data_IF_110930011381
#
_entry.id   IF_110930011381
#
_cell.length_a   1.000
_cell.length_b   1.000
_cell.length_c   1.000
_cell.angle_alpha   90.00
_cell.angle_beta   90.00
_cell.angle_gamma   90.00
#
_symmetry.space_group_name_H-M   'P 1'
#
loop_
_entity.id
_entity.type
_entity.pdbx_description
1 polymer ?
#
# COMPACT_ATOMS: atom_id res chain seq x y z
N UNK A 1 13.37 60.21 -35.05
CA UNK A 1 14.44 59.93 -34.35
C UNK A 1 13.42 59.62 -32.61
N UNK A 2 14.12 58.72 -32.23
CA UNK A 2 13.56 58.23 -30.95
C UNK A 2 12.50 57.25 -30.87
N UNK A 3 11.80 56.46 -29.88
CA UNK A 3 12.85 55.06 -30.00
C UNK A 3 11.23 53.97 -29.76
N UNK A 4 11.90 52.46 -29.87
CA UNK A 4 11.37 51.06 -29.57
C UNK A 4 10.74 51.17 -27.83
N UNK A 5 9.70 50.47 -27.54
CA UNK A 5 9.71 50.12 -26.46
C UNK A 5 8.24 49.06 -26.45
N UNK A 6 8.39 47.36 -27.24
CA UNK A 6 7.68 46.57 -26.84
C UNK A 6 7.83 45.83 -25.56
N UNK A 7 6.73 46.17 -24.62
CA UNK A 7 6.51 45.42 -23.41
C UNK A 7 5.84 44.54 -23.46
N UNK A 8 6.58 43.76 -23.79
CA UNK A 8 5.84 41.75 -23.63
C UNK A 8 5.83 41.66 -21.98
N UNK A 9 4.31 41.62 -21.98
CA UNK A 9 3.88 41.23 -20.59
C UNK A 9 3.82 39.71 -20.65
N UNK A 10 5.14 39.44 -20.14
CA UNK A 10 5.11 37.71 -19.91
C UNK A 10 4.49 37.34 -18.82
N UNK A 11 2.90 36.89 -18.60
CA UNK A 11 2.42 36.06 -17.62
C UNK A 11 2.55 34.95 -17.64
N UNK A 12 3.41 34.64 -16.53
CA UNK A 12 3.95 33.32 -16.39
C UNK A 12 2.76 33.00 -15.78
N UNK A 13 1.85 31.81 -16.49
CA UNK A 13 0.77 30.67 -15.67
C UNK A 13 2.04 29.96 -15.04
N UNK A 14 1.65 30.42 -13.73
CA UNK A 14 2.18 29.30 -12.81
C UNK A 14 1.25 27.81 -13.08
N UNK A 15 2.03 27.07 -13.25
CA UNK A 15 1.59 25.54 -13.79
C UNK A 15 1.49 25.15 -12.07
N UNK A 16 0.17 25.38 -11.37
CA UNK A 16 0.45 24.63 -10.88
C UNK A 16 0.70 23.26 -10.60
N UNK A 17 1.69 23.07 -10.05
CA UNK A 17 2.58 21.47 -9.76
C UNK A 17 1.73 20.60 -9.43
N UNK A 18 0.30 19.71 -9.64
CA UNK A 18 -0.26 19.00 -8.95
C UNK A 18 0.58 17.94 -8.55
N UNK A 19 0.29 17.77 -7.28
CA UNK A 19 1.98 16.64 -6.83
C UNK A 19 0.66 15.20 -7.55
N UNK A 20 1.96 14.55 -8.23
CA UNK A 20 1.94 13.42 -9.11
C UNK A 20 1.64 12.82 -7.83
N UNK A 21 0.27 12.23 -7.53
CA UNK A 21 0.07 11.23 -6.67
C UNK A 21 0.59 9.67 -7.17
N UNK A 22 1.91 9.48 -6.44
CA UNK A 22 2.66 8.46 -6.92
C UNK A 22 1.75 7.27 -7.41
N UNK A 23 2.26 6.88 -8.83
CA UNK A 23 1.03 5.76 -9.20
C UNK A 23 1.39 4.23 -8.61
N UNK A 24 0.64 4.11 -7.53
CA UNK A 24 0.82 3.28 -6.94
C UNK A 24 0.61 1.77 -7.60
N UNK A 25 1.69 1.09 -8.15
CA UNK A 25 1.77 -0.19 -8.42
C UNK A 25 0.59 -0.77 -8.08
N UNK A 26 0.07 -2.19 -9.32
CA UNK A 26 -0.71 -2.45 -9.50
C UNK A 26 -0.57 -4.17 -8.51
N UNK A 27 0.47 -4.05 -8.49
CA UNK A 27 0.96 -5.27 -7.00
C UNK A 27 0.87 -4.98 -5.75
N UNK A 28 0.69 -3.36 -5.59
CA UNK A 28 0.58 -2.79 -4.16
C UNK A 28 -0.12 -3.44 -3.09
N UNK A 29 -0.06 -4.25 -1.87
CA UNK A 29 -0.89 -4.12 -0.95
C UNK A 29 -1.42 -3.09 -0.51
N UNK A 30 -2.59 -2.90 -0.17
CA UNK A 30 -3.02 -1.79 0.40
C UNK A 30 -3.36 -1.95 1.56
N UNK A 31 -3.10 -1.57 2.75
CA UNK A 31 -3.56 -1.09 4.58
C UNK A 31 -4.54 -0.02 4.56
N UNK A 32 -5.94 0.11 4.84
CA UNK A 32 -6.87 0.75 4.80
C UNK A 32 -6.97 1.31 6.20
N UNK A 33 -6.52 2.88 6.23
CA UNK A 33 -6.62 3.05 7.28
C UNK A 33 -7.70 4.31 7.64
N UNK A 34 -9.04 4.04 7.08
CA UNK A 34 -9.67 5.48 6.65
C UNK A 34 -10.89 5.64 8.09
N UNK A 35 -10.15 3.90 8.71
CA UNK A 35 -11.18 4.93 9.95
C UNK A 35 -10.79 6.01 11.42
N UNK A 36 -10.94 7.01 11.65
CA UNK A 36 -10.66 7.67 12.54
C UNK A 36 -9.62 7.12 13.54
N UNK A 37 -8.36 8.05 13.58
CA UNK A 37 -7.36 6.95 14.49
C UNK A 37 -6.65 6.32 14.03
N UNK A 38 -6.81 5.88 12.79
CA UNK A 38 -5.53 4.90 12.33
C UNK A 38 -4.57 5.57 12.43
N UNK A 39 -4.47 6.78 11.74
CA UNK A 39 -3.12 7.75 11.55
C UNK A 39 -3.11 8.65 13.07
N UNK A 40 -2.43 8.51 13.91
CA UNK A 40 -1.56 9.21 14.90
C UNK A 40 -0.37 9.84 14.82
N UNK A 41 -0.43 10.97 15.17
CA UNK A 41 0.94 12.26 15.08
C UNK A 41 1.10 12.47 16.48
N UNK A 42 2.29 12.17 16.68
CA UNK A 42 2.87 13.02 18.02
C UNK A 42 3.98 13.87 18.04
N UNK A 43 4.37 15.51 17.91
CA UNK A 43 5.73 15.79 18.12
C UNK A 43 6.20 15.93 19.27
N UNK A 44 5.92 15.16 20.05
CA UNK A 44 6.67 15.46 21.40
C UNK A 44 5.48 16.60 22.71
N UNK A 45 4.29 16.25 22.16
CA UNK A 45 3.17 17.20 22.83
C UNK A 45 1.77 16.06 23.05
N UNK A 46 1.95 14.88 22.25
CA UNK A 46 0.63 14.07 22.54
C UNK A 46 0.40 14.19 21.14
N UNK A 47 -1.31 13.63 20.32
CA UNK A 47 -1.12 13.14 19.70
C UNK A 47 -1.92 14.75 18.71
N UNK A 48 -1.87 14.73 18.08
CA UNK A 48 -1.79 16.11 17.37
C UNK A 48 -3.39 16.11 16.50
N UNK A 49 -3.45 14.37 16.36
CA UNK A 49 -4.73 14.59 15.17
C UNK A 49 -6.20 14.43 15.87
N UNK A 50 -5.85 14.47 17.24
CA UNK A 50 -7.13 14.74 18.34
C UNK A 50 -8.25 13.16 17.93
N UNK A 51 -7.28 11.86 17.72
CA UNK A 51 -8.26 10.80 17.56
C UNK A 51 -8.50 10.63 16.32
N UNK A 52 -8.26 11.31 15.33
CA UNK A 52 -8.74 12.11 14.00
C UNK A 52 -8.24 11.40 12.85
N UNK A 53 -7.23 11.34 12.73
CA UNK A 53 -6.24 10.82 11.64
C UNK A 53 -6.74 9.90 10.85
N UNK A 54 -6.59 9.55 9.99
CA UNK A 54 -6.53 8.93 9.05
C UNK A 54 -5.69 8.56 7.63
N UNK A 55 -4.98 7.62 7.29
CA UNK A 55 -4.49 7.37 6.08
C UNK A 55 -4.47 6.43 5.57
N UNK A 56 -3.14 5.91 4.99
CA UNK A 56 -3.33 4.47 4.13
C UNK A 56 -2.15 4.35 3.60
N UNK A 57 -1.36 2.75 3.90
CA UNK A 57 -0.06 2.06 3.96
C UNK A 57 0.22 1.05 2.62
N UNK A 58 0.75 1.43 1.73
CA UNK A 58 1.00 0.67 0.60
C UNK A 58 2.36 -0.20 0.81
N UNK A 59 2.27 -1.36 0.34
CA UNK A 59 3.74 -1.98 0.58
C UNK A 59 3.66 -2.96 -1.18
N UNK A 60 4.66 -2.80 -1.53
CA UNK A 60 5.03 -3.16 -2.54
C UNK A 60 6.11 -4.13 -2.85
N UNK A 61 5.65 -5.98 -3.35
CA UNK A 61 7.33 -6.54 -3.30
C UNK A 61 7.66 -6.26 -4.32
N UNK A 62 9.34 -6.29 -3.79
CA UNK A 62 10.19 -5.69 -4.71
C UNK A 62 10.69 -6.81 -5.01
N UNK A 63 11.49 -7.88 -4.03
CA UNK A 63 11.86 -9.11 -4.11
C UNK A 63 11.66 -9.89 -2.89
N UNK A 64 11.94 -11.25 -2.70
CA UNK A 64 12.01 -12.03 -1.46
C UNK A 64 13.08 -11.34 -0.25
N UNK A 65 12.46 -10.93 0.88
CA UNK A 65 12.94 -10.41 1.67
C UNK A 65 12.64 -8.54 1.63
N UNK A 66 12.19 -8.03 0.36
CA UNK A 66 12.30 -6.46 0.11
C UNK A 66 11.03 -6.24 -0.24
N UNK A 67 10.43 -5.01 0.00
CA UNK A 67 9.46 -4.27 -0.05
C UNK A 67 9.53 -3.21 0.08
N UNK A 68 9.33 -2.29 -1.39
CA UNK A 68 8.57 -0.41 -1.28
C UNK A 68 7.55 -0.26 -0.49
N UNK A 69 7.88 0.49 0.73
CA UNK A 69 6.79 1.28 1.97
C UNK A 69 6.19 2.77 1.54
N UNK A 70 5.06 2.52 1.43
CA UNK A 70 4.62 4.18 0.56
C UNK A 70 3.68 4.56 2.29
N UNK A 71 3.60 5.53 2.63
CA UNK A 71 2.85 6.24 3.38
C UNK A 71 1.91 7.83 2.59
N UNK A 72 1.35 7.76 2.09
CA UNK A 72 1.44 9.12 0.86
C UNK A 72 0.85 10.22 1.85
N UNK A 73 0.85 11.34 1.38
CA UNK A 73 -0.07 12.71 1.63
C UNK A 73 -0.02 12.89 3.25
N UNK A 74 1.22 12.56 4.38
CA UNK A 74 1.87 12.52 5.59
C UNK A 74 1.37 14.11 5.40
N UNK A 75 0.15 14.57 6.45
CA UNK A 75 -0.76 15.99 6.78
C UNK A 75 -0.34 16.08 7.84
N UNK A 76 -0.03 17.52 8.48
CA UNK A 76 0.46 17.82 9.89
C UNK A 76 -0.97 18.51 10.09
N UNK A 77 -1.83 18.49 11.03
CA UNK A 77 -2.69 19.58 11.59
C UNK A 77 -2.41 20.89 11.88
N UNK A 78 -2.86 21.95 10.63
CA UNK A 78 -2.41 22.94 10.92
C UNK A 78 -1.70 23.62 10.46
N UNK A 79 -0.73 22.48 10.07
CA UNK A 79 0.98 22.50 9.41
C UNK A 79 0.70 22.59 8.34
N UNK A 80 -0.26 21.68 7.46
CA UNK A 80 -0.03 21.05 6.13
C UNK A 80 0.31 19.46 5.48
N UNK A 81 0.36 19.62 4.41
CA UNK A 81 1.11 18.39 3.97
C UNK A 81 2.12 18.39 3.55
N UNK A 82 2.76 17.31 4.31
CA UNK A 82 4.45 17.17 3.69
C UNK A 82 4.74 16.40 2.68
N UNK A 83 4.02 15.24 2.64
CA UNK A 83 4.06 14.67 1.23
C UNK A 83 4.09 13.40 1.14
N UNK A 84 4.72 12.46 0.47
CA UNK A 84 4.98 10.87 1.14
C UNK A 84 5.99 10.87 1.75
N UNK A 85 5.88 9.45 2.54
CA UNK A 85 7.24 8.71 3.13
C UNK A 85 6.72 7.63 2.10
N UNK A 86 8.16 7.44 1.18
CA UNK A 86 8.19 6.52 0.64
C UNK A 86 9.82 5.85 0.90
N UNK A 87 10.10 4.49 1.10
CA UNK A 87 11.11 4.01 1.02
C UNK A 87 11.12 2.75 0.43
N UNK A 88 12.43 2.97 -0.27
CA UNK A 88 12.43 1.80 -1.18
C UNK A 88 13.40 0.69 -0.45
N UNK A 89 12.95 -0.67 -0.59
CA UNK A 89 14.07 -1.51 0.15
C UNK A 89 13.91 -2.33 0.84
N UNK A 90 12.56 -1.55 1.88
CA UNK A 90 12.92 -1.86 3.59
C UNK A 90 12.91 -3.49 3.45
N UNK A 91 13.50 -4.02 4.56
CA UNK A 91 14.04 -5.00 4.69
C UNK A 91 13.04 -5.64 5.52
N UNK A 92 12.12 -7.04 5.02
CA UNK A 92 11.22 -7.76 5.80
C UNK A 92 11.80 -9.28 6.13
N UNK A 93 11.37 -9.62 7.70
CA UNK A 93 11.38 -10.50 8.43
C UNK A 93 10.08 -10.85 8.53
N UNK A 94 9.93 -12.68 7.96
CA UNK A 94 8.51 -13.27 8.38
C UNK A 94 9.04 -14.29 9.86
N UNK A 95 8.41 -14.36 10.72
CA UNK A 95 8.37 -14.92 11.88
C UNK A 95 7.49 -15.88 12.01
N UNK A 96 7.83 -16.68 12.68
CA UNK A 96 7.05 -18.17 12.87
C UNK A 96 5.37 -18.58 12.67
N UNK A 97 4.78 -17.47 13.87
CA UNK A 97 3.81 -16.81 13.40
C UNK A 97 2.68 -16.22 12.11
N UNK A 98 3.48 -15.85 11.24
CA UNK A 98 2.86 -15.50 10.00
C UNK A 98 3.36 -13.93 10.10
N UNK A 99 3.75 -13.40 11.41
CA UNK A 99 4.52 -11.77 11.44
C UNK A 99 5.20 -11.46 10.41
N UNK A 100 4.94 -10.55 9.75
CA UNK A 100 5.81 -9.62 8.88
C UNK A 100 6.22 -8.64 9.24
N UNK A 101 8.08 -8.15 9.54
CA UNK A 101 8.38 -7.66 10.18
C UNK A 101 9.44 -6.41 9.23
N UNK A 102 9.14 -4.97 9.14
CA UNK A 102 9.91 -4.26 8.03
C UNK A 102 10.42 -3.42 9.16
N UNK A 103 11.87 -3.24 8.14
CA UNK A 103 12.89 -2.20 9.00
C UNK A 103 13.40 -1.60 7.86
N UNK A 104 13.58 -0.64 7.87
CA UNK A 104 14.64 0.57 7.10
C UNK A 104 14.93 2.11 8.08
N UNK A 105 16.36 2.81 7.77
CA UNK A 105 16.23 3.90 7.95
C UNK A 105 16.76 4.68 6.61
N UNK A 106 16.17 5.81 6.34
CA UNK A 106 16.27 6.78 5.43
C UNK A 106 17.23 8.14 6.40
N UNK A 107 18.28 8.31 5.94
CA UNK A 107 19.10 9.46 7.04
C UNK A 107 18.81 10.71 6.23
N UNK A 108 18.33 10.84 5.05
CA UNK A 108 18.08 12.54 4.51
C UNK A 108 16.75 12.03 3.86
N UNK A 109 15.20 12.51 3.90
CA UNK A 109 14.38 12.35 2.94
C UNK A 109 14.10 13.62 3.15
N UNK A 110 13.81 14.00 2.22
CA UNK A 110 13.11 15.54 1.47
C UNK A 110 11.60 15.72 1.59
N UNK A 111 10.88 16.39 2.62
CA UNK A 111 10.05 16.56 2.88
C UNK A 111 9.14 18.02 2.67
N UNK A 112 8.00 18.41 2.30
CA UNK A 112 7.52 19.20 1.74
C UNK A 112 7.96 20.38 0.91
N UNK A 113 8.40 19.91 -0.31
CA UNK A 113 9.09 20.09 -1.37
C UNK A 113 10.90 20.65 -0.87
N UNK A 114 11.12 20.29 -0.16
CA UNK A 114 12.25 20.46 0.16
C UNK A 114 12.70 21.02 1.41
N UNK A 115 11.75 21.96 2.24
CA UNK A 115 11.92 22.69 2.97
C UNK A 115 12.35 21.72 4.42
N UNK A 116 11.93 20.42 4.73
CA UNK A 116 12.14 19.68 5.52
C UNK A 116 13.27 18.39 5.16
N UNK A 117 13.89 18.39 6.34
CA UNK A 117 15.17 17.14 5.62
C UNK A 117 14.94 16.30 7.02
N UNK A 118 14.74 15.29 6.59
CA UNK A 118 14.47 14.77 8.16
C UNK A 118 15.36 12.68 8.26
N UNK A 119 15.80 12.38 9.00
CA UNK A 119 15.94 10.53 9.11
C UNK A 119 14.14 10.18 9.67
N UNK A 120 14.63 9.11 8.74
CA UNK A 120 12.70 8.23 8.63
C UNK A 120 13.37 7.20 9.16
N UNK A 121 12.37 6.44 10.07
CA UNK A 121 13.23 4.65 10.81
C UNK A 121 12.19 4.29 11.10
N UNK A 122 11.95 2.69 10.02
CA UNK A 122 10.99 2.18 10.29
C UNK A 122 11.40 0.64 11.83
N UNK A 123 10.77 0.55 12.54
CA UNK A 123 10.94 -0.16 13.78
C UNK A 123 12.18 0.20 14.60
N UNK A 124 11.82 1.58 15.57
CA UNK A 124 12.18 2.37 16.53
C UNK A 124 12.52 1.69 18.01
N UNK A 125 13.93 1.06 17.93
CA UNK A 125 13.95 0.90 19.67
C UNK A 125 12.64 0.06 20.65
N UNK A 126 13.34 0.06 21.75
CA UNK A 126 12.31 -0.46 22.62
C UNK A 126 10.55 -0.40 22.52
N UNK A 127 9.74 -1.30 22.01
CA UNK A 127 8.12 -0.72 22.45
C UNK A 127 7.24 -0.20 20.95
N UNK A 128 8.52 -0.21 19.90
CA UNK A 128 7.55 0.21 18.53
C UNK A 128 8.06 -1.06 17.58
N UNK A 129 6.83 -0.87 16.67
CA UNK A 129 7.24 -2.04 15.95
C UNK A 129 6.70 -1.62 14.78
N UNK A 130 7.17 -1.97 13.25
CA UNK A 130 6.44 -2.42 11.94
C UNK A 130 6.16 -2.89 11.36
N UNK A 131 4.96 -3.64 11.45
CA UNK A 131 4.48 -5.22 11.40
C UNK A 131 3.26 -5.20 10.51
N UNK A 132 3.05 -6.85 9.77
CA UNK A 132 1.98 -7.00 9.28
C UNK A 132 1.54 -8.73 10.13
N UNK A 133 0.40 -8.84 10.68
CA UNK A 133 -0.16 -10.13 10.77
C UNK A 133 -0.61 -11.05 9.87
N UNK A 134 -0.81 -12.45 9.89
CA UNK A 134 -1.20 -13.04 9.23
C UNK A 134 -3.09 -12.82 8.83
N UNK A 135 -3.73 -12.02 10.27
CA UNK A 135 -4.98 -11.84 9.70
C UNK A 135 -5.35 -10.31 8.67
N UNK A 136 -4.37 -9.56 8.24
CA UNK A 136 -4.30 -8.60 7.83
C UNK A 136 -4.28 -7.30 8.81
N UNK A 137 -3.89 -8.13 9.74
CA UNK A 137 -3.75 -6.07 10.23
C UNK A 137 -2.57 -5.39 10.34
N UNK A 138 -2.15 -4.48 9.82
CA UNK A 138 -1.02 -3.52 10.21
C UNK A 138 -0.23 -3.00 11.32
N UNK A 139 0.56 -2.38 11.72
CA UNK A 139 0.89 -1.67 13.26
C UNK A 139 2.06 -1.02 12.31
N UNK A 140 2.20 0.59 12.27
CA UNK A 140 4.02 0.76 11.53
C UNK A 140 3.90 2.15 12.93
N UNK A 141 4.76 1.85 13.57
CA UNK A 141 5.65 3.00 14.21
C UNK A 141 6.66 3.76 13.25
N UNK A 142 6.61 4.98 12.34
CA UNK A 142 7.57 5.40 11.85
C UNK A 142 7.90 7.02 12.69
N UNK A 143 9.46 7.03 12.70
CA UNK A 143 9.89 8.04 12.89
C UNK A 143 10.12 8.95 12.08
N UNK A 144 10.03 9.80 12.35
CA UNK A 144 10.29 10.86 11.26
C UNK A 144 11.04 12.60 12.05
N UNK A 145 12.46 12.28 12.11
CA UNK A 145 13.10 12.79 12.77
C UNK A 145 13.76 13.77 11.79
N UNK A 146 12.97 15.59 12.32
CA UNK A 146 12.87 16.50 11.28
C UNK A 146 14.40 17.09 11.56
N UNK A 147 15.30 17.75 11.08
CA UNK A 147 16.97 18.14 11.25
C UNK A 147 16.53 20.03 11.28
N UNK A 148 16.44 20.78 11.52
CA UNK A 148 15.94 22.17 12.34
C UNK A 148 16.97 22.95 11.91
N UNK A 149 18.58 22.30 11.84
CA UNK A 149 19.60 23.39 11.41
C UNK A 149 20.33 22.35 10.32
N UNK A 150 19.24 21.95 9.35
CA UNK A 150 20.15 20.81 7.77
C UNK A 150 21.17 22.15 7.65
N UNK A 151 21.93 21.96 6.90
CA UNK A 151 23.01 20.54 6.89
C UNK A 151 23.64 20.06 8.25
N UNK A 152 23.33 21.08 9.56
CA UNK A 152 24.25 20.34 10.82
C UNK A 152 23.71 19.45 11.24
N UNK A 153 22.53 18.96 11.30
CA UNK A 153 21.67 17.80 12.24
C UNK A 153 22.15 17.71 13.43
N UNK A 154 22.09 18.89 14.19
CA UNK A 154 22.58 19.37 15.67
C UNK A 154 21.23 19.19 16.07
N UNK A 155 20.29 19.68 15.81
CA UNK A 155 19.04 20.22 16.40
C UNK A 155 17.64 19.50 16.03
N UNK A 156 17.39 18.64 16.40
CA UNK A 156 16.36 17.25 16.05
C UNK A 156 14.74 18.04 16.57
N UNK A 157 13.46 17.80 16.10
CA UNK A 157 12.12 17.47 16.14
C UNK A 157 11.68 16.35 15.48
N UNK A 158 11.14 15.51 16.41
CA UNK A 158 10.44 14.55 16.30
C UNK A 158 9.34 14.63 15.81
N UNK A 159 8.72 13.76 14.80
CA UNK A 159 7.60 13.46 14.07
C UNK A 159 7.28 11.99 14.69
N UNK A 160 6.91 11.46 15.50
CA UNK A 160 6.51 10.18 15.80
C UNK A 160 4.89 9.65 15.24
N UNK A 161 5.05 9.19 13.90
CA UNK A 161 3.44 8.45 13.10
C UNK A 161 3.40 7.41 13.88
N UNK A 162 2.40 7.01 14.13
CA UNK A 162 1.65 5.68 14.06
C UNK A 162 0.41 5.26 13.71
N UNK A 163 0.86 4.50 12.66
CA UNK A 163 -0.77 4.04 11.80
C UNK A 163 -0.81 2.40 11.89
N UNK A 164 -2.47 2.11 12.39
CA UNK A 164 -3.28 0.66 11.96
C UNK A 164 -3.96 0.67 11.20
N UNK A 165 -3.55 -0.21 10.82
CA UNK A 165 -4.73 -0.24 9.32
C UNK A 165 -5.07 -2.13 9.21
N UNK A 166 -6.22 -2.15 8.33
CA UNK A 166 -6.71 -3.24 7.71
C UNK A 166 -6.09 -3.70 6.48
N UNK A 167 -5.44 -4.65 5.62
CA UNK A 167 -5.22 -5.54 4.15
C UNK A 167 -6.72 -5.29 3.57
N UNK A 168 -6.73 -4.68 2.73
CA UNK A 168 -8.02 -4.27 2.06
C UNK A 168 -7.32 -4.94 0.18
N UNK A 169 -8.24 -6.24 -0.55
CA UNK A 169 -7.94 -6.58 -1.64
C UNK A 169 -8.43 -5.69 -2.39
N UNK A 170 -7.40 -4.55 -2.80
CA UNK A 170 -7.46 -4.65 -4.50
C UNK A 170 -7.38 -5.28 -5.15
N UNK A 171 -8.51 -5.78 -5.71
CA UNK A 171 -8.92 -6.75 -6.55
C UNK A 171 -9.00 -8.14 -5.97
N UNK A 172 -10.22 -8.92 -6.60
CA UNK A 172 -11.10 -9.61 -6.16
C UNK A 172 -9.47 -10.93 -6.45
N UNK A 173 -9.21 -11.21 -5.01
CA UNK A 173 -8.08 -12.30 -4.50
C UNK A 173 -8.45 -13.51 -5.07
N UNK A 174 -9.67 -13.81 -5.02
CA UNK A 174 -10.42 -15.46 -5.13
C UNK A 174 -11.53 -14.65 -5.79
N UNK A 175 -11.30 -15.84 -7.06
CA UNK A 175 -13.03 -16.68 -7.88
C UNK A 175 -12.07 -17.96 -6.83
N UNK A 176 -12.78 -18.30 -5.93
CA UNK A 176 -12.71 -19.66 -5.41
C UNK A 176 -12.98 -20.40 -6.29
N UNK A 177 -12.08 -20.83 -6.87
CA UNK A 177 -12.57 -22.40 -7.52
C UNK A 177 -13.74 -23.38 -6.99
N UNK A 178 -14.77 -23.44 -7.20
CA UNK A 178 -15.63 -24.09 -6.30
C UNK A 178 -15.09 -25.24 -6.15
N UNK A 179 -14.02 -25.83 -5.04
CA UNK A 179 -12.91 -26.93 -5.74
C UNK A 179 -13.95 -28.07 -4.94
N UNK A 180 -15.31 -27.84 -4.32
CA UNK A 180 -16.36 -29.10 -3.85
C UNK A 180 -17.85 -29.01 -5.58
N UNK A 181 -17.41 -28.08 -6.43
CA UNK A 181 -18.53 -28.31 -7.57
C UNK A 181 -18.89 -29.70 -8.11
N UNK A 182 -20.17 -30.20 -7.54
CA UNK A 182 -20.78 -31.35 -8.08
C UNK A 182 -20.32 -31.46 -9.67
N UNK A 183 -20.26 -32.37 -10.14
CA UNK A 183 -19.60 -32.60 -11.58
C UNK A 183 -20.44 -32.36 -12.51
N UNK A 184 -20.27 -31.18 -13.56
CA UNK A 184 -21.45 -31.02 -14.52
C UNK A 184 -21.07 -31.73 -15.65
N UNK A 185 -22.02 -32.25 -16.61
CA UNK A 185 -21.75 -33.55 -17.34
C UNK A 185 -22.01 -32.53 -18.83
N UNK A 186 -21.85 -32.75 -19.72
CA UNK A 186 -21.91 -32.25 -21.26
C UNK A 186 -22.01 -33.21 -22.60
N UNK A 187 -23.11 -33.18 -23.37
CA UNK A 187 -23.20 -33.66 -24.39
C UNK A 187 -22.06 -33.27 -25.55
N UNK A 188 -21.67 -34.24 -26.43
CA UNK A 188 -20.83 -33.43 -27.36
C UNK A 188 -21.30 -32.65 -28.23
N UNK A 189 -22.45 -31.64 -27.86
CA UNK A 189 -23.33 -30.51 -28.82
C UNK A 189 -23.21 -29.66 -27.58
N UNK A 190 -22.97 -29.78 -26.47
CA UNK A 190 -22.86 -28.47 -25.55
C UNK A 190 -24.33 -28.68 -24.98
N UNK A 191 -25.00 -29.36 -24.72
CA UNK A 191 -26.23 -29.53 -24.06
C UNK A 191 -25.82 -30.32 -22.78
N UNK A 192 -26.70 -29.54 -21.37
CA UNK A 192 -26.08 -29.72 -20.15
C UNK A 192 -27.05 -31.62 -20.01
N UNK A 193 -26.46 -32.44 -19.70
CA UNK A 193 -27.00 -34.17 -19.47
C UNK A 193 -26.89 -34.43 -17.79
N UNK A 194 -27.83 -34.87 -17.22
CA UNK A 194 -27.47 -34.95 -15.08
C UNK A 194 -26.97 -36.04 -14.98
N UNK A 195 -25.87 -36.24 -14.24
CA UNK A 195 -25.63 -37.66 -14.03
C UNK A 195 -26.27 -39.03 -14.19
N UNK A 196 -27.41 -39.19 -13.79
CA UNK A 196 -28.43 -40.04 -13.38
C UNK A 196 -28.64 -40.82 -15.07
N UNK A 197 -28.80 -39.91 -15.96
CA UNK A 197 -28.85 -39.86 -17.56
C UNK A 197 -27.65 -40.30 -18.06
N UNK A 198 -26.94 -40.31 -17.69
CA UNK A 198 -25.61 -41.19 -18.09
C UNK A 198 -25.48 -41.95 -18.87
N UNK A 199 -25.79 -42.73 -20.08
CA UNK A 199 -26.08 -43.81 -21.20
C UNK A 199 -24.37 -45.02 -21.18
N UNK A 200 -24.56 -45.83 -20.55
CA UNK A 200 -23.06 -46.49 -20.70
C UNK A 200 -22.66 -46.99 -22.17
N UNK A 201 -21.46 -46.33 -22.29
CA UNK A 201 -20.94 -46.39 -23.55
C UNK A 201 -20.93 -45.33 -24.88
N UNK A 202 -21.24 -44.01 -24.13
CA UNK A 202 -21.31 -42.79 -24.50
C UNK A 202 -20.38 -42.05 -24.33
N UNK A 203 -20.06 -40.58 -24.92
CA UNK A 203 -19.03 -40.07 -24.93
C UNK A 203 -19.38 -38.72 -24.20
N UNK A 204 -19.49 -38.39 -23.05
CA UNK A 204 -19.40 -37.08 -22.96
C UNK A 204 -18.33 -36.36 -22.48
N UNK A 205 -18.27 -34.47 -22.04
CA UNK A 205 -17.46 -34.05 -21.48
C UNK A 205 -17.55 -33.86 -20.07
N UNK A 206 -16.78 -34.23 -18.80
CA UNK A 206 -17.23 -33.42 -17.58
C UNK A 206 -16.50 -32.63 -17.22
N UNK A 207 -17.69 -31.55 -16.51
CA UNK A 207 -16.47 -30.27 -16.08
C UNK A 207 -16.44 -30.54 -14.62
N UNK A 208 -15.05 -30.01 -14.06
CA UNK A 208 -15.33 -30.26 -12.30
C UNK A 208 -14.10 -29.17 -12.50
N UNK A 209 -13.85 -27.93 -11.39
CA UNK A 209 -13.14 -27.47 -10.64
C UNK A 209 -11.96 -26.84 -11.58
N UNK A 210 -12.87 -26.49 -12.86
CA UNK A 210 -11.89 -25.97 -13.77
C UNK A 210 -11.52 -26.30 -14.94
N UNK A 211 -11.71 -27.47 -15.03
CA UNK A 211 -10.76 -28.64 -15.92
C UNK A 211 -12.32 -28.82 -16.79
N UNK A 212 -12.03 -29.72 -17.82
CA UNK A 212 -13.02 -30.32 -18.58
C UNK A 212 -12.41 -31.39 -19.27
N UNK A 213 -12.64 -32.69 -18.90
CA UNK A 213 -12.24 -33.89 -19.58
C UNK A 213 -13.25 -34.56 -20.11
N UNK A 214 -12.72 -35.02 -21.81
CA UNK A 214 -13.52 -36.06 -22.73
C UNK A 214 -13.58 -37.82 -22.07
N UNK A 215 -14.54 -38.37 -21.67
CA UNK A 215 -14.92 -39.77 -21.27
C UNK A 215 -15.84 -40.38 -21.48
N UNK A 216 -15.99 -41.74 -21.78
CA UNK A 216 -16.96 -42.52 -21.76
C UNK A 216 -17.51 -42.79 -20.53
N UNK A 217 -18.99 -43.21 -20.50
CA UNK A 217 -19.63 -43.46 -19.45
C UNK A 217 -19.49 -45.01 -18.96
N UNK A 218 -19.12 -45.36 -17.86
CA UNK A 218 -18.93 -46.86 -17.74
C UNK A 218 -20.07 -47.68 -17.21
#
# INVERSE_FOLDING_TARGET
>A
MKKIYASILSLFIAASVQAIAADIPANAVCYDGSTPGSLVIDMGTGDITDGQGTGNVYITPVSDGLVDFLLPDLTLPGLGTLGDIELTNVTTTTEADGTVVYNATVEDMSLLGGAIHAKVVLANGDGKSCTTDAAGNAHFNIDVIWYMDYPANTQEMPIYVTFKGKQTSLGFSDIATDDTAAPEYFDLQGNTVNADALVPGQTYIKRQNGTAIKFVAL
#
